data_IF_999704812166
#
_entry.id   IF_999704812166
#
_cell.length_a   1.000
_cell.length_b   1.000
_cell.length_c   1.000
_cell.angle_alpha   90.00
_cell.angle_beta   90.00
_cell.angle_gamma   90.00
#
_symmetry.space_group_name_H-M   'P 1'
#
loop_
_entity.id
_entity.type
_entity.pdbx_description
1 polymer ?
#
# COMPACT_ATOMS: atom_id res chain seq x y z
N UNK A 1 -22.04 5.44 44.62
CA UNK A 1 -22.66 4.25 43.67
C UNK A 1 -21.44 3.96 42.53
N UNK A 2 -20.70 3.40 43.17
CA UNK A 2 -19.58 2.77 42.22
C UNK A 2 -19.48 1.59 40.76
N UNK A 3 -19.58 2.04 39.61
CA UNK A 3 -19.57 1.25 38.51
C UNK A 3 -18.42 0.79 38.28
N UNK A 4 -18.15 -1.01 38.43
CA UNK A 4 -16.88 -1.32 37.70
C UNK A 4 -16.95 -1.66 36.29
N UNK A 5 -16.15 -1.55 35.38
CA UNK A 5 -16.06 -1.59 34.03
C UNK A 5 -15.44 -3.36 33.56
N UNK A 6 -16.43 -4.18 33.15
CA UNK A 6 -15.99 -5.60 32.98
C UNK A 6 -14.42 -5.87 32.13
N UNK A 7 -13.58 -6.67 32.33
CA UNK A 7 -12.74 -6.57 31.73
C UNK A 7 -12.90 -7.68 30.33
N UNK A 8 -12.02 -7.26 29.18
CA UNK A 8 -12.35 -8.07 28.38
C UNK A 8 -11.48 -9.15 28.11
N UNK A 9 -12.31 -10.14 28.16
CA UNK A 9 -11.83 -11.64 28.03
C UNK A 9 -11.58 -12.08 26.71
N UNK A 10 -12.17 -11.96 25.88
CA UNK A 10 -12.45 -11.69 24.01
C UNK A 10 -11.53 -11.89 23.36
N UNK A 11 -10.84 -11.18 23.68
CA UNK A 11 -9.14 -11.15 22.51
C UNK A 11 -8.15 -12.44 22.88
N UNK A 12 -8.35 -13.42 23.92
CA UNK A 12 -7.61 -14.17 24.06
C UNK A 12 -8.05 -15.66 23.42
N UNK A 13 -9.27 -15.82 23.31
CA UNK A 13 -9.81 -16.86 22.34
C UNK A 13 -9.30 -17.20 21.26
N UNK A 14 -9.58 -15.65 20.40
CA UNK A 14 -8.86 -15.93 18.83
C UNK A 14 -7.44 -15.97 18.54
N UNK A 15 -6.44 -15.48 19.52
CA UNK A 15 -5.49 -15.90 19.51
C UNK A 15 -5.06 -17.24 20.01
N UNK A 16 -5.77 -17.91 20.44
CA UNK A 16 -5.50 -19.75 20.81
C UNK A 16 -6.10 -20.47 19.61
N UNK A 17 -6.79 -19.79 19.18
CA UNK A 17 -7.77 -20.55 18.12
C UNK A 17 -7.17 -20.45 16.40
N UNK A 18 -5.99 -19.22 16.37
CA UNK A 18 -4.85 -19.18 15.18
C UNK A 18 -4.24 -20.47 15.61
N UNK A 19 -3.45 -20.37 17.16
CA UNK A 19 -2.39 -21.28 17.45
C UNK A 19 -2.82 -22.50 16.91
N UNK A 20 -3.65 -22.80 16.97
CA UNK A 20 -4.37 -24.43 17.00
C UNK A 20 -4.07 -25.01 15.23
N UNK A 21 -5.17 -23.36 14.90
CA UNK A 21 -4.97 -23.77 13.41
C UNK A 21 -3.48 -23.98 12.58
N UNK A 22 -3.15 -23.42 13.13
CA UNK A 22 -1.16 -23.25 12.25
C UNK A 22 -0.20 -24.17 12.64
N UNK A 23 -0.90 -25.16 13.66
CA UNK A 23 -0.39 -26.21 14.26
C UNK A 23 -0.38 -27.33 13.94
N UNK A 24 -1.92 -27.85 12.14
CA UNK A 24 -1.41 -28.69 12.10
C UNK A 24 -0.40 -29.14 10.88
N UNK A 25 -0.16 -30.58 10.84
CA UNK A 25 1.01 -30.47 10.16
C UNK A 25 0.65 -30.73 8.17
N UNK A 26 -0.55 -30.79 8.18
CA UNK A 26 -1.13 -30.09 6.46
C UNK A 26 -0.88 -28.95 6.39
N UNK A 27 -0.74 -27.94 7.66
CA UNK A 27 -1.33 -26.65 7.30
C UNK A 27 0.05 -26.31 6.86
N UNK A 28 1.45 -26.43 6.81
CA UNK A 28 2.33 -25.74 6.59
C UNK A 28 1.95 -25.09 4.74
N UNK A 29 1.50 -23.68 4.77
CA UNK A 29 1.29 -23.08 3.89
C UNK A 29 2.44 -23.01 3.30
N UNK A 30 3.07 -23.75 2.30
CA UNK A 30 4.48 -23.25 1.53
C UNK A 30 4.60 -21.84 1.89
N UNK A 31 5.65 -21.30 2.24
CA UNK A 31 6.08 -20.51 2.63
C UNK A 31 6.17 -19.71 1.40
N UNK A 32 5.22 -18.90 0.34
CA UNK A 32 5.33 -17.78 -0.64
C UNK A 32 5.70 -16.97 -0.28
N UNK A 33 6.85 -16.90 -0.27
CA UNK A 33 7.50 -15.31 -0.10
C UNK A 33 7.02 -14.36 -0.27
N UNK A 34 6.12 -13.96 0.88
CA UNK A 34 5.60 -12.75 0.81
C UNK A 34 6.81 -11.86 1.24
N UNK A 35 6.87 -11.36 -0.10
CA UNK A 35 7.69 -9.96 -0.30
C UNK A 35 6.72 -9.16 -0.01
N UNK A 36 6.96 -8.20 1.39
CA UNK A 36 5.78 -7.63 2.00
C UNK A 36 5.40 -6.56 1.59
N UNK A 37 3.97 -6.87 0.89
CA UNK A 37 3.39 -5.59 -0.02
C UNK A 37 3.51 -4.48 0.45
N UNK A 38 4.77 -3.74 -0.99
CA UNK A 38 5.16 -2.79 -0.67
C UNK A 38 3.53 -1.16 0.02
N UNK A 39 3.78 -0.83 0.92
CA UNK A 39 2.39 -0.70 1.64
C UNK A 39 2.64 0.95 1.89
N UNK A 40 3.65 2.09 0.86
CA UNK A 40 3.75 3.18 1.08
C UNK A 40 2.81 3.69 0.00
N UNK A 41 1.90 4.58 0.46
CA UNK A 41 0.28 5.16 -0.26
C UNK A 41 -0.57 4.23 0.04
N UNK A 42 -1.91 4.95 -0.71
CA UNK A 42 -3.27 4.08 -0.69
C UNK A 42 -3.40 3.01 -1.86
N UNK A 43 -3.67 1.72 -1.43
CA UNK A 43 -3.88 0.78 -2.41
C UNK A 43 -5.16 1.56 -3.54
N UNK A 44 -5.21 1.31 -4.41
CA UNK A 44 -5.94 1.54 -5.86
C UNK A 44 -6.04 0.52 -6.79
N UNK A 45 -6.31 -0.37 -6.63
CA UNK A 45 -6.29 -1.71 -7.67
C UNK A 45 -4.83 -2.25 -7.25
N UNK A 46 -4.30 -2.59 -8.84
CA UNK A 46 -2.92 -3.01 -9.06
C UNK A 46 -2.07 -1.78 -9.10
N UNK A 47 -2.35 -0.46 -8.44
CA UNK A 47 -1.61 0.70 -8.36
C UNK A 47 -1.60 1.29 -6.86
N UNK A 48 -0.75 2.06 -6.59
CA UNK A 48 -0.52 2.80 -4.67
C UNK A 48 -0.54 4.37 -5.54
N UNK A 49 -1.41 5.02 -4.46
CA UNK A 49 -1.53 6.12 -4.56
C UNK A 49 -0.62 7.28 -3.91
N UNK A 50 0.08 7.74 -4.31
CA UNK A 50 1.21 8.76 -3.57
C UNK A 50 1.51 10.12 -3.64
N UNK A 51 0.91 11.03 -2.53
CA UNK A 51 0.76 12.55 -2.42
C UNK A 51 2.38 13.18 -2.63
N UNK A 52 2.81 13.72 -3.51
CA UNK A 52 3.57 14.44 -3.49
C UNK A 52 3.80 16.05 -3.64
N UNK A 53 4.51 16.65 -2.86
CA UNK A 53 4.60 17.93 -2.96
C UNK A 53 5.71 18.21 -4.04
N UNK A 54 5.55 19.44 -4.95
CA UNK A 54 6.53 19.77 -6.01
C UNK A 54 6.27 20.96 -5.92
N UNK A 55 7.94 21.50 -6.60
CA UNK A 55 7.72 22.73 -7.05
C UNK A 55 7.08 23.74 -8.18
N UNK A 56 6.14 24.85 -8.14
CA UNK A 56 5.20 24.85 -8.86
C UNK A 56 5.65 25.19 -10.26
N UNK A 57 6.87 25.76 -10.57
CA UNK A 57 7.72 26.60 -11.56
C UNK A 57 7.81 24.92 -11.96
N UNK A 58 8.12 23.48 -11.57
CA UNK A 58 8.74 22.54 -12.42
C UNK A 58 7.58 22.14 -12.52
N UNK A 59 6.20 21.94 -11.60
CA UNK A 59 4.82 21.46 -12.09
C UNK A 59 4.43 22.56 -13.58
N UNK A 60 4.31 23.58 -14.04
CA UNK A 60 3.61 24.62 -15.09
C UNK A 60 4.68 23.78 -16.40
N UNK A 61 6.04 23.04 -16.37
CA UNK A 61 7.10 22.51 -17.30
C UNK A 61 6.30 21.02 -17.22
N UNK A 62 5.80 20.90 -16.40
CA UNK A 62 5.13 19.36 -16.53
C UNK A 62 3.97 19.16 -17.65
N UNK A 63 3.32 20.15 -17.17
CA UNK A 63 2.26 20.62 -17.85
C UNK A 63 2.13 20.94 -19.42
N UNK A 64 3.23 21.67 -19.65
CA UNK A 64 3.30 22.56 -20.60
C UNK A 64 4.02 21.30 -21.56
N UNK A 65 4.81 20.65 -20.77
CA UNK A 65 5.15 19.07 -21.86
C UNK A 65 4.13 17.88 -21.86
N UNK A 66 3.00 18.06 -20.71
CA UNK A 66 2.00 16.83 -21.06
C UNK A 66 1.32 17.24 -22.26
N UNK A 67 0.76 18.42 -22.18
CA UNK A 67 -0.01 19.16 -23.18
C UNK A 67 0.50 18.96 -24.53
N UNK A 68 1.75 19.59 -25.02
CA UNK A 68 2.84 19.34 -26.16
C UNK A 68 2.61 17.56 -27.05
N UNK A 69 2.34 16.62 -25.82
CA UNK A 69 2.33 15.29 -26.23
C UNK A 69 0.80 14.80 -25.88
N UNK A 70 -0.43 15.45 -25.65
CA UNK A 70 -1.12 15.47 -25.56
C UNK A 70 -1.61 14.33 -24.75
N UNK A 71 -1.07 14.13 -23.56
CA UNK A 71 -0.93 13.25 -22.73
C UNK A 71 -1.38 13.98 -21.61
N UNK A 72 -2.40 13.42 -20.47
CA UNK A 72 -2.49 13.97 -19.46
C UNK A 72 -1.45 14.05 -18.10
N UNK A 73 -1.47 15.03 -17.29
CA UNK A 73 -0.42 15.51 -16.37
C UNK A 73 -0.15 14.03 -15.37
N UNK A 74 -0.76 13.42 -14.94
CA UNK A 74 -0.45 11.95 -14.73
C UNK A 74 0.07 11.12 -15.28
N UNK A 75 -0.14 10.40 -16.44
CA UNK A 75 0.38 10.10 -17.34
C UNK A 75 1.72 10.37 -17.88
N UNK A 76 2.25 11.55 -17.77
CA UNK A 76 3.40 12.38 -18.40
C UNK A 76 4.23 11.60 -17.32
N UNK A 77 4.04 12.04 -16.15
CA UNK A 77 4.50 11.60 -15.00
C UNK A 77 4.91 10.33 -14.55
N UNK A 78 3.79 9.58 -14.75
CA UNK A 78 4.23 8.04 -14.73
C UNK A 78 5.16 7.22 -15.71
N UNK A 79 5.04 8.09 -16.87
CA UNK A 79 5.88 7.79 -18.22
C UNK A 79 7.24 8.22 -17.76
N UNK A 80 7.72 9.40 -17.43
CA UNK A 80 8.89 10.09 -16.57
C UNK A 80 9.67 8.76 -15.78
N UNK A 81 8.99 8.79 -14.73
CA UNK A 81 9.18 7.98 -13.58
C UNK A 81 9.91 6.38 -14.41
N UNK A 82 8.84 5.84 -15.29
CA UNK A 82 8.81 4.44 -15.85
C UNK A 82 10.36 5.15 -16.72
N UNK A 83 10.54 5.90 -17.55
CA UNK A 83 11.62 5.95 -17.89
C UNK A 83 13.30 5.75 -17.11
N UNK A 84 13.31 6.83 -16.26
CA UNK A 84 14.06 6.98 -15.57
C UNK A 84 14.62 6.00 -14.64
N UNK A 85 13.42 4.90 -14.40
CA UNK A 85 14.19 3.65 -14.07
C UNK A 85 14.13 2.67 -14.88
N UNK A 86 14.34 2.96 -16.24
CA UNK A 86 15.10 1.71 -17.11
C UNK A 86 16.29 2.10 -18.19
N UNK A 87 17.02 3.43 -17.51
CA UNK A 87 18.10 3.72 -17.44
C UNK A 87 19.23 2.93 -16.60
#
# INVERSE_FOLDING_TARGET
MAIHKKTKVAETKEAAVAAFVTGAPDGQSVAVETVAPYEKGLPKGNKRQISITIAPELLRKVDERADAMGTGRSAFISMALYKALKE
#
